data_IF_356855962938
#
_entry.id   IF_356855962938
#
_cell.length_a   1.000
_cell.length_b   1.000
_cell.length_c   1.000
_cell.angle_alpha   90.00
_cell.angle_beta   90.00
_cell.angle_gamma   90.00
#
_symmetry.space_group_name_H-M   'P 1'
#
loop_
_entity.id
_entity.type
_entity.pdbx_description
1 polymer ?
#
# COMPACT_ATOMS: atom_id res chain seq x y z
N UNK A 1 58.95 -77.20 47.00
CA UNK A 1 57.97 -78.56 47.62
C UNK A 1 56.91 -77.76 48.84
N UNK A 2 55.70 -78.12 47.89
CA UNK A 2 54.87 -78.45 48.41
C UNK A 2 53.59 -78.31 47.98
N UNK A 3 53.30 -79.87 47.15
CA UNK A 3 51.53 -79.88 46.80
C UNK A 3 50.92 -79.17 45.77
N UNK A 4 50.76 -79.11 44.44
CA UNK A 4 49.62 -79.27 44.08
C UNK A 4 49.66 -80.38 43.77
N UNK A 5 47.86 -81.34 44.07
CA UNK A 5 47.18 -82.72 43.26
C UNK A 5 46.21 -82.03 41.91
N UNK A 6 47.01 -82.90 40.37
CA UNK A 6 46.19 -83.02 39.52
C UNK A 6 44.99 -83.85 40.42
N UNK A 7 43.72 -83.43 39.83
CA UNK A 7 42.91 -84.65 39.75
C UNK A 7 41.94 -84.09 38.25
N UNK A 8 41.61 -85.16 37.74
CA UNK A 8 40.88 -85.54 36.83
C UNK A 8 39.48 -85.11 35.75
N UNK A 9 40.33 -84.92 34.46
CA UNK A 9 39.45 -85.31 33.34
C UNK A 9 37.91 -85.14 33.57
N UNK A 10 37.30 -84.65 33.13
CA UNK A 10 35.66 -84.86 32.80
C UNK A 10 35.29 -84.23 31.50
N UNK A 11 35.56 -84.53 30.43
CA UNK A 11 35.07 -83.85 28.95
C UNK A 11 33.78 -84.52 28.98
N UNK A 12 32.84 -83.69 29.09
CA UNK A 12 31.13 -83.58 28.92
C UNK A 12 30.38 -82.70 28.47
N UNK A 13 30.25 -82.03 27.45
CA UNK A 13 29.05 -81.44 26.94
C UNK A 13 29.38 -79.90 26.34
N UNK A 14 29.59 -80.24 25.03
CA UNK A 14 29.20 -78.53 24.23
C UNK A 14 27.62 -78.54 24.30
N UNK A 15 27.65 -77.35 25.08
CA UNK A 15 26.21 -77.11 24.75
C UNK A 15 26.66 -75.27 24.97
N UNK A 16 26.42 -75.32 23.02
CA UNK A 16 26.34 -73.86 22.74
C UNK A 16 24.87 -73.27 22.80
N UNK A 17 24.83 -72.88 24.22
CA UNK A 17 23.37 -72.31 24.49
C UNK A 17 23.37 -70.70 23.39
N UNK A 18 22.55 -70.92 22.72
CA UNK A 18 22.14 -69.94 21.68
C UNK A 18 21.53 -68.30 22.56
N UNK A 19 22.70 -67.99 22.46
CA UNK A 19 22.42 -66.13 22.94
C UNK A 19 21.78 -65.84 21.41
N UNK A 20 19.87 -65.45 21.80
CA UNK A 20 19.22 -65.16 20.87
C UNK A 20 19.89 -63.73 20.68
N UNK A 21 19.73 -63.53 19.26
CA UNK A 21 20.28 -62.56 18.46
C UNK A 21 18.90 -61.50 18.56
N UNK A 22 19.17 -60.82 20.21
CA UNK A 22 18.49 -59.34 20.31
C UNK A 22 19.20 -58.39 19.77
N UNK A 23 19.22 -57.89 18.58
CA UNK A 23 19.59 -56.32 17.78
C UNK A 23 19.52 -55.14 18.79
N UNK A 24 18.74 -55.28 19.89
CA UNK A 24 18.72 -54.25 20.54
C UNK A 24 19.58 -54.47 21.81
N UNK A 25 20.72 -55.75 22.30
CA UNK A 25 21.82 -55.55 22.90
C UNK A 25 23.15 -54.71 22.46
N UNK A 26 23.21 -54.74 21.37
CA UNK A 26 24.60 -53.79 20.90
C UNK A 26 24.62 -52.49 21.10
N UNK A 27 23.51 -51.83 21.08
CA UNK A 27 23.22 -50.32 21.34
C UNK A 27 23.60 -49.85 22.22
N UNK A 28 23.89 -50.56 23.57
CA UNK A 28 23.69 -49.84 25.22
C UNK A 28 25.03 -49.48 25.20
N UNK A 29 26.02 -49.16 24.27
CA UNK A 29 26.98 -48.96 24.62
C UNK A 29 27.97 -47.54 23.81
N UNK A 30 27.17 -47.14 22.41
CA UNK A 30 27.49 -46.27 21.91
C UNK A 30 26.93 -44.79 22.30
N UNK A 31 27.45 -44.30 23.22
CA UNK A 31 27.03 -42.75 23.29
C UNK A 31 27.19 -42.16 22.20
N UNK A 32 26.33 -41.92 21.00
CA UNK A 32 26.58 -41.03 20.30
C UNK A 32 26.27 -39.52 20.73
N UNK A 33 27.15 -38.56 21.20
CA UNK A 33 27.17 -37.66 21.12
C UNK A 33 26.42 -36.86 20.02
N UNK A 34 25.44 -36.63 19.75
CA UNK A 34 24.60 -35.83 19.05
C UNK A 34 25.05 -34.59 18.89
N UNK A 35 26.18 -34.21 18.18
CA UNK A 35 26.12 -32.88 18.11
C UNK A 35 24.50 -31.97 18.11
N UNK A 36 24.26 -31.46 18.96
CA UNK A 36 22.79 -30.33 18.67
C UNK A 36 23.71 -30.10 17.54
N UNK A 37 21.56 -30.01 16.75
CA UNK A 37 22.02 -29.88 15.18
C UNK A 37 22.15 -28.47 15.53
N UNK A 38 23.17 -27.56 14.80
CA UNK A 38 23.26 -26.33 14.81
C UNK A 38 21.92 -25.39 14.40
N UNK A 39 21.20 -24.58 14.82
CA UNK A 39 20.24 -23.71 14.95
C UNK A 39 20.05 -24.01 13.41
N UNK A 40 18.86 -24.42 12.86
CA UNK A 40 19.27 -24.10 11.36
C UNK A 40 18.84 -22.46 11.23
N UNK A 41 19.77 -21.94 10.19
CA UNK A 41 19.63 -20.40 9.57
C UNK A 41 18.26 -19.72 9.65
N UNK A 42 18.07 -18.92 10.37
CA UNK A 42 16.59 -18.48 10.68
C UNK A 42 16.33 -18.31 8.94
N UNK A 43 15.66 -19.18 8.19
CA UNK A 43 15.33 -18.83 6.91
C UNK A 43 14.64 -17.97 7.07
N UNK A 44 15.17 -16.91 6.74
CA UNK A 44 14.61 -15.57 6.49
C UNK A 44 13.65 -15.57 5.83
N UNK A 45 12.41 -15.81 5.95
CA UNK A 45 10.57 -15.90 5.56
C UNK A 45 11.14 -14.29 4.35
N UNK A 46 12.00 -14.67 3.40
CA UNK A 46 11.64 -13.59 2.35
C UNK A 46 10.27 -13.82 1.81
N UNK A 47 9.57 -12.71 2.47
CA UNK A 47 7.97 -12.68 1.52
C UNK A 47 8.78 -12.28 0.33
N UNK A 48 8.22 -13.01 -0.27
CA UNK A 48 8.32 -13.00 -2.00
C UNK A 48 6.79 -11.95 -1.76
N UNK A 49 7.57 -10.03 -2.96
CA UNK A 49 6.72 -9.19 -2.55
C UNK A 49 5.14 -9.90 -3.23
N UNK A 50 4.13 -8.82 -2.00
CA UNK A 50 2.67 -9.44 -2.74
C UNK A 50 2.70 -9.36 -4.36
N UNK A 51 1.92 -9.85 -4.74
CA UNK A 51 1.36 -9.98 -6.07
C UNK A 51 0.90 -7.89 -6.53
N UNK A 52 1.54 -7.44 -7.54
CA UNK A 52 0.21 -6.21 -7.56
C UNK A 52 -1.16 -6.00 -7.70
N UNK A 53 -1.61 -7.33 -8.07
CA UNK A 53 -2.88 -7.23 -8.03
C UNK A 53 -3.52 -7.28 -6.48
N UNK A 54 -2.81 -8.27 -5.61
CA UNK A 54 -3.25 -8.43 -4.40
C UNK A 54 -2.99 -7.13 -3.63
N UNK A 55 -1.75 -6.37 -4.16
CA UNK A 55 -1.48 -5.11 -3.45
C UNK A 55 -2.88 -4.08 -3.67
N UNK A 56 -3.16 -4.23 -4.69
CA UNK A 56 -4.47 -3.06 -5.32
C UNK A 56 -5.94 -3.96 -4.27
N UNK A 57 -5.78 -4.83 -4.44
CA UNK A 57 -7.48 -5.46 -3.09
C UNK A 57 -6.92 -5.60 -2.20
N UNK A 58 -6.03 -5.31 -1.85
CA UNK A 58 -5.96 -5.05 0.11
C UNK A 58 -5.54 -3.06 0.00
N UNK A 59 -5.42 -2.78 -0.80
CA UNK A 59 -6.32 -1.07 -0.62
C UNK A 59 -7.04 -0.92 -0.70
N UNK A 60 -8.15 -1.58 -1.41
CA UNK A 60 -9.94 -1.38 -0.66
C UNK A 60 -9.94 -1.80 0.76
N UNK A 61 -9.45 -2.77 1.29
CA UNK A 61 -9.53 -3.43 2.49
C UNK A 61 -8.87 -2.61 3.43
N UNK A 62 -7.45 -1.49 3.44
CA UNK A 62 -7.31 -0.82 3.79
C UNK A 62 -8.25 0.40 3.88
N UNK A 63 -8.47 0.98 2.60
CA UNK A 63 -9.21 2.04 2.87
C UNK A 63 -10.42 1.71 3.93
N UNK A 64 -11.59 0.96 4.08
CA UNK A 64 -12.93 0.42 4.48
C UNK A 64 -12.26 0.39 5.91
N UNK A 65 -11.29 -0.28 6.44
CA UNK A 65 -10.91 0.00 7.80
C UNK A 65 -9.96 1.00 8.61
N UNK A 66 -9.93 1.72 7.61
CA UNK A 66 -9.49 3.12 8.33
C UNK A 66 -10.69 4.32 8.03
N UNK A 67 -11.87 3.69 8.11
CA UNK A 67 -13.18 4.36 7.92
C UNK A 67 -13.53 5.35 6.80
N UNK A 68 -12.61 5.07 5.70
CA UNK A 68 -12.84 6.41 4.80
C UNK A 68 -14.33 6.21 4.36
N UNK A 69 -14.96 5.35 4.32
CA UNK A 69 -16.37 4.96 3.96
C UNK A 69 -17.45 5.78 5.05
N UNK A 70 -16.93 5.90 6.00
CA UNK A 70 -17.87 6.94 7.19
C UNK A 70 -18.03 8.50 6.60
N UNK A 71 -16.96 8.87 5.45
CA UNK A 71 -17.16 10.08 4.78
C UNK A 71 -17.36 9.73 3.20
N UNK A 72 -17.09 9.17 2.55
CA UNK A 72 -16.64 8.58 1.28
C UNK A 72 -17.18 7.92 0.63
N UNK A 73 -18.54 7.95 -0.34
CA UNK A 73 -19.33 6.76 -1.22
C UNK A 73 -17.71 6.07 -1.51
N UNK A 74 -18.34 5.07 -2.70
CA UNK A 74 -17.24 4.26 -3.48
C UNK A 74 -18.70 3.23 -4.35
N UNK A 75 -19.62 3.92 -4.51
CA UNK A 75 -20.94 3.34 -5.44
C UNK A 75 -21.72 4.57 -5.82
N UNK A 76 -21.73 4.50 -7.28
CA UNK A 76 -22.84 5.57 -7.85
C UNK A 76 -24.04 5.46 -7.62
N UNK A 77 -24.15 4.48 -7.37
CA UNK A 77 -25.99 4.27 -7.03
C UNK A 77 -26.67 4.71 -6.09
N UNK A 78 -26.27 4.91 -5.02
CA UNK A 78 -26.64 5.54 -3.94
C UNK A 78 -26.89 7.08 -3.62
N UNK A 79 -28.14 7.16 -3.59
CA UNK A 79 -28.19 8.66 -2.92
C UNK A 79 -27.32 9.40 -1.76
N UNK A 80 -26.18 10.12 -2.09
CA UNK A 80 -25.13 10.06 -0.80
C UNK A 80 -25.38 11.78 -0.28
N UNK A 81 -24.98 11.30 1.14
CA UNK A 81 -24.76 12.51 2.12
C UNK A 81 -23.46 12.13 3.21
N UNK A 82 -22.57 11.33 2.77
CA UNK A 82 -21.71 11.35 3.41
C UNK A 82 -20.62 12.81 3.24
N UNK A 83 -20.35 12.98 4.48
CA UNK A 83 -19.29 14.48 5.15
C UNK A 83 -18.22 14.82 3.49
N UNK A 84 -18.62 13.74 2.49
CA UNK A 84 -16.96 14.04 1.47
C UNK A 84 -17.57 13.47 0.27
N UNK A 85 -17.33 13.48 -0.94
CA UNK A 85 -17.21 13.36 -2.00
C UNK A 85 -17.41 11.85 -2.34
N UNK A 86 -18.21 11.66 -3.25
CA UNK A 86 -18.28 10.04 -3.99
C UNK A 86 -16.41 9.78 -4.72
N UNK A 87 -16.37 8.83 -4.57
CA UNK A 87 -14.85 8.26 -5.43
C UNK A 87 -14.98 7.00 -6.37
N UNK A 88 -16.23 6.70 -6.44
CA UNK A 88 -16.43 5.62 -7.31
C UNK A 88 -16.15 5.94 -8.62
N UNK A 89 -15.71 7.13 -9.41
CA UNK A 89 -15.29 7.64 -10.29
C UNK A 89 -13.62 8.12 -10.28
N UNK A 90 -13.18 8.41 -8.93
CA UNK A 90 -12.17 9.21 -8.85
C UNK A 90 -10.93 9.14 -9.58
N UNK A 91 -10.31 7.96 -10.03
CA UNK A 91 -9.47 7.54 -11.28
C UNK A 91 -9.49 8.41 -12.77
N UNK A 92 -10.69 8.69 -13.10
CA UNK A 92 -11.25 9.82 -14.49
C UNK A 92 -11.16 10.83 -13.60
N UNK A 93 -10.91 11.18 -12.54
CA UNK A 93 -10.88 12.95 -12.04
C UNK A 93 -9.59 13.20 -11.74
N UNK A 94 -8.43 12.48 -11.38
CA UNK A 94 -7.37 13.07 -10.82
C UNK A 94 -6.21 11.70 -11.22
N UNK A 95 -5.00 12.04 -10.52
CA UNK A 95 -4.30 11.48 -11.15
C UNK A 95 -2.97 10.20 -10.04
N UNK A 96 -2.64 9.21 -10.02
CA UNK A 96 -2.29 8.70 -8.70
C UNK A 96 -1.07 9.70 -8.15
N UNK A 97 -0.50 10.62 -8.35
CA UNK A 97 0.40 11.54 -7.35
C UNK A 97 -0.19 12.32 -6.93
N UNK A 98 -1.75 13.36 -7.32
CA UNK A 98 -2.72 13.70 -6.77
C UNK A 98 -2.99 12.85 -5.59
N UNK A 99 -3.65 12.02 -5.72
CA UNK A 99 -4.05 10.98 -4.87
C UNK A 99 -3.28 10.48 -3.69
N UNK A 100 -1.64 10.44 -3.46
CA UNK A 100 -0.70 10.39 -2.48
C UNK A 100 -0.58 11.68 -2.24
N UNK A 101 -0.05 12.89 -2.77
CA UNK A 101 -0.73 13.88 -2.16
C UNK A 101 -1.58 14.21 -1.81
N UNK A 102 -2.77 14.23 -1.57
CA UNK A 102 -3.96 14.47 -0.98
C UNK A 102 -4.05 13.81 -0.11
N UNK A 103 -3.93 12.40 0.30
CA UNK A 103 -3.15 11.63 0.93
C UNK A 103 -2.82 12.13 2.49
N UNK A 104 -1.52 12.20 2.17
CA UNK A 104 -0.47 12.77 3.08
C UNK A 104 -0.62 13.96 3.76
N UNK A 105 -1.22 14.71 3.31
CA UNK A 105 -2.18 16.00 4.15
C UNK A 105 -2.86 16.66 3.49
N UNK A 106 -3.82 16.44 3.51
CA UNK A 106 -5.35 17.05 2.95
C UNK A 106 -5.32 18.24 3.40
N UNK A 107 -4.88 19.09 4.83
CA UNK A 107 -5.05 20.17 5.23
C UNK A 107 -4.11 21.47 4.86
N UNK A 108 -2.92 20.66 4.51
CA UNK A 108 -1.59 21.23 3.69
C UNK A 108 -2.03 21.67 2.38
N UNK A 109 -2.84 20.75 1.15
CA UNK A 109 -3.28 20.93 0.06
C UNK A 109 -4.64 22.02 0.06
N UNK A 110 -5.24 22.20 0.95
CA UNK A 110 -6.43 22.79 0.91
C UNK A 110 -6.52 23.07 3.00
N UNK A 111 -6.02 24.31 3.03
CA UNK A 111 -5.97 24.69 4.40
C UNK A 111 -7.46 24.75 5.34
N UNK A 112 -8.52 24.35 4.56
CA UNK A 112 -9.84 24.81 5.04
C UNK A 112 -10.58 23.12 4.96
N UNK A 113 -9.63 22.26 4.68
CA UNK A 113 -10.35 21.08 4.23
C UNK A 113 -11.07 19.92 5.45
N UNK A 114 -12.13 19.70 5.04
CA UNK A 114 -13.14 18.77 5.80
C UNK A 114 -12.49 17.20 5.77
N UNK A 115 -11.88 16.79 4.83
CA UNK A 115 -10.68 15.60 4.90
C UNK A 115 -9.84 15.52 6.03
N UNK A 116 -9.91 14.73 7.19
CA UNK A 116 -9.07 14.72 8.26
C UNK A 116 -7.64 14.64 8.12
N UNK A 117 -6.79 14.30 8.43
CA UNK A 117 -5.29 13.56 8.27
C UNK A 117 -5.64 12.15 8.88
N UNK A 118 -5.90 11.42 8.14
CA UNK A 118 -5.68 9.88 8.02
C UNK A 118 -4.34 8.98 8.46
N UNK A 119 -4.22 8.64 9.97
CA UNK A 119 -2.84 8.51 9.64
C UNK A 119 -2.63 6.96 9.06
N UNK A 120 -1.87 7.28 7.79
CA UNK A 120 -1.52 6.50 7.26
C UNK A 120 0.05 5.96 6.93
N UNK A 121 0.25 4.78 6.73
CA UNK A 121 2.06 4.26 6.67
C UNK A 121 1.86 3.99 5.00
N UNK A 122 3.03 4.61 4.98
CA UNK A 122 3.74 4.85 3.15
C UNK A 122 3.04 3.30 1.90
N UNK A 123 3.15 2.26 3.09
CA UNK A 123 3.07 1.29 2.12
C UNK A 123 1.34 1.30 1.94
N UNK A 124 1.02 1.65 3.41
CA UNK A 124 -1.04 1.47 3.21
C UNK A 124 -1.05 2.68 2.61
N UNK A 125 -0.80 3.79 2.43
CA UNK A 125 -1.08 4.96 1.37
C UNK A 125 -1.06 4.78 0.06
N UNK A 126 -0.06 4.31 -0.05
CA UNK A 126 0.05 3.79 -2.07
C UNK A 126 -0.79 2.44 -2.13
N UNK A 127 -0.75 1.90 -1.52
CA UNK A 127 -1.95 0.30 -1.92
C UNK A 127 -3.47 0.87 -1.84
N UNK A 128 -4.40 1.94 -1.18
CA UNK A 128 -5.05 2.87 -1.39
C UNK A 128 -5.04 3.54 -2.66
N UNK A 129 -3.96 4.60 -2.52
CA UNK A 129 -3.96 5.62 -4.28
C UNK A 129 -3.80 4.55 -5.42
N UNK A 130 -2.97 3.29 -5.51
CA UNK A 130 -2.67 2.28 -6.51
C UNK A 130 -4.26 1.51 -6.60
N UNK A 131 -5.25 1.40 -5.34
CA UNK A 131 -7.06 1.21 -5.26
C UNK A 131 -7.92 2.56 -6.48
N UNK A 132 -7.55 3.45 -5.55
CA UNK A 132 -8.45 4.59 -6.18
C UNK A 132 -8.02 5.40 -7.47
N UNK A 133 -7.04 4.70 -7.71
CA UNK A 133 -6.28 5.05 -9.48
C UNK A 133 -7.31 4.08 -10.53
N UNK A 134 -7.63 3.09 -10.58
CA UNK A 134 -8.35 2.31 -11.15
C UNK A 134 -9.85 2.73 -11.11
N UNK A 135 -10.31 2.88 -10.02
CA UNK A 135 -11.88 3.37 -10.16
C UNK A 135 -12.48 4.42 -11.19
N UNK A 136 -13.46 3.84 -11.73
CA UNK A 136 -14.00 4.28 -13.34
C UNK A 136 -13.06 3.85 -14.64
N UNK A 137 -12.16 3.59 -14.15
CA UNK A 137 -11.18 3.70 -15.52
C UNK A 137 -11.65 2.68 -16.84
N UNK A 138 -12.26 1.22 -15.91
CA UNK A 138 -12.74 0.41 -16.73
C UNK A 138 -13.76 0.87 -17.42
N UNK A 139 -15.13 1.70 -17.51
CA UNK A 139 -15.74 2.43 -18.13
C UNK A 139 -15.31 3.17 -19.65
N UNK A 140 -13.83 3.88 -18.81
CA UNK A 140 -13.42 4.45 -19.72
C UNK A 140 -12.29 4.35 -20.70
N UNK A 141 -12.23 2.59 -20.82
CA UNK A 141 -11.32 1.65 -21.61
C UNK A 141 -11.93 2.17 -23.00
N UNK A 142 -13.40 2.14 -23.55
CA UNK A 142 -13.89 1.59 -24.69
C UNK A 142 -13.58 3.25 -25.72
N UNK A 143 -13.32 4.58 -24.91
CA UNK A 143 -12.71 5.62 -26.40
C UNK A 143 -12.10 6.18 -25.23
N UNK A 144 -11.08 7.40 -26.25
CA UNK A 144 -10.43 8.31 -25.58
C UNK A 144 -11.91 9.59 -25.25
N UNK A 145 -12.05 10.22 -23.80
CA UNK A 145 -13.41 11.21 -24.08
C UNK A 145 -13.13 12.01 -24.77
N UNK A 146 -13.93 12.27 -25.80
CA UNK A 146 -13.99 13.35 -26.85
C UNK A 146 -13.42 14.00 -26.49
N UNK A 147 -12.57 14.83 -27.46
CA UNK A 147 -12.04 16.39 -26.83
C UNK A 147 -13.01 17.26 -26.97
N UNK A 148 -12.55 18.15 -25.78
CA UNK A 148 -13.69 18.81 -25.90
C UNK A 148 -14.05 20.42 -26.53
N UNK A 149 -14.53 20.65 -27.02
CA UNK A 149 -15.21 21.52 -27.12
C UNK A 149 -15.10 22.80 -26.79
N UNK A 150 -13.67 23.88 -27.23
CA UNK A 150 -13.34 24.67 -26.26
C UNK A 150 -14.71 26.08 -26.37
N UNK A 151 -15.05 26.48 -28.10
CA UNK A 151 -15.87 27.04 -27.99
C UNK A 151 -17.28 26.61 -27.49
N UNK A 152 -17.50 25.47 -27.34
CA UNK A 152 -19.02 25.40 -26.99
C UNK A 152 -18.83 25.42 -25.66
N UNK A 153 -17.87 25.08 -25.08
CA UNK A 153 -17.57 25.18 -23.66
C UNK A 153 -17.82 26.92 -23.27
N UNK A 154 -16.72 27.59 -23.79
CA UNK A 154 -16.81 29.24 -23.89
C UNK A 154 -18.79 29.80 -23.36
N UNK A 155 -19.15 29.59 -24.67
CA UNK A 155 -20.89 29.70 -24.71
C UNK A 155 -21.46 29.04 -23.80
N UNK A 156 -21.36 28.33 -23.29
CA UNK A 156 -21.90 27.48 -22.58
C UNK A 156 -21.50 28.65 -20.47
N UNK A 157 -20.16 28.73 -20.81
CA UNK A 157 -19.57 29.67 -19.71
C UNK A 157 -20.45 31.48 -19.29
N UNK A 158 -20.29 31.58 -20.47
CA UNK A 158 -21.28 33.26 -20.65
C UNK A 158 -22.30 33.23 -20.46
N UNK A 159 -23.30 31.72 -20.97
CA UNK A 159 -24.86 32.11 -20.97
C UNK A 159 -25.35 31.55 -19.32
N UNK A 160 -24.53 30.65 -18.71
CA UNK A 160 -24.39 30.47 -17.26
C UNK A 160 -24.25 31.67 -16.56
N UNK A 161 -23.50 32.40 -16.78
CA UNK A 161 -22.82 33.29 -16.07
C UNK A 161 -22.02 32.89 -14.66
N UNK A 162 -21.27 31.82 -15.70
CA UNK A 162 -20.11 31.53 -14.70
C UNK A 162 -19.17 33.06 -13.91
N UNK A 163 -18.93 33.80 -15.12
CA UNK A 163 -18.31 34.57 -14.58
C UNK A 163 -18.77 35.80 -13.54
N UNK A 164 -20.05 35.71 -13.05
CA UNK A 164 -20.48 36.14 -11.94
C UNK A 164 -20.32 35.95 -10.58
N UNK A 165 -19.94 34.63 -10.75
CA UNK A 165 -19.81 34.34 -9.23
C UNK A 165 -17.76 34.12 -9.21
N UNK A 166 -17.51 33.48 -10.41
CA UNK A 166 -15.71 33.06 -10.91
C UNK A 166 -15.04 33.88 -11.60
N UNK A 167 -13.75 33.71 -10.81
CA UNK A 167 -12.96 34.46 -11.81
C UNK A 167 -12.37 33.30 -13.46
N UNK A 168 -12.20 34.31 -14.13
CA UNK A 168 -11.86 32.98 -15.66
C UNK A 168 -10.62 34.21 -16.48
N UNK A 169 -9.56 34.08 -16.59
CA UNK A 169 -8.25 34.25 -17.57
C UNK A 169 -8.23 35.68 -16.69
N UNK A 170 -8.14 35.76 -15.17
CA UNK A 170 -8.02 37.16 -14.10
C UNK A 170 -9.02 38.27 -14.28
N UNK A 171 -10.22 37.63 -14.90
CA UNK A 171 -11.08 38.71 -14.60
C UNK A 171 -12.66 38.21 -14.53
N UNK A 172 -13.72 38.50 -13.80
CA UNK A 172 -14.91 37.90 -12.92
C UNK A 172 -14.68 38.33 -11.54
N UNK A 173 -15.66 37.27 -10.95
CA UNK A 173 -16.41 37.39 -9.40
C UNK A 173 -15.08 36.64 -8.84
N UNK A 174 -15.51 36.89 -7.51
CA UNK A 174 -14.67 36.57 -6.17
C UNK A 174 -15.27 35.52 -5.23
N UNK A 175 -16.74 35.90 -5.39
CA UNK A 175 -17.59 34.70 -4.61
C UNK A 175 -17.33 33.28 -5.04
N UNK A 176 -17.13 32.90 -6.14
CA UNK A 176 -16.21 31.06 -6.20
C UNK A 176 -15.50 31.22 -6.49
N UNK A 177 -14.17 30.07 -6.33
CA UNK A 177 -12.98 29.76 -6.52
C UNK A 177 -12.25 30.04 -8.47
N UNK A 178 -11.43 30.52 -8.07
CA UNK A 178 -11.07 31.02 -9.49
C UNK A 178 -10.85 29.89 -10.51
N UNK A 179 -10.85 29.76 -11.81
CA UNK A 179 -11.56 28.62 -12.86
C UNK A 179 -10.22 28.82 -13.37
N UNK A 180 -9.28 29.91 -13.93
CA UNK A 180 -8.21 29.87 -14.91
C UNK A 180 -7.38 28.12 -14.68
N UNK A 181 -7.24 27.86 -13.61
CA UNK A 181 -6.64 26.97 -13.59
C UNK A 181 -7.27 25.74 -12.99
N UNK A 182 -8.12 25.17 -13.19
CA UNK A 182 -8.53 24.01 -13.14
C UNK A 182 -8.00 22.39 -13.46
N UNK A 183 -7.24 22.46 -14.43
CA UNK A 183 -7.12 21.40 -14.94
C UNK A 183 -5.72 20.95 -14.53
N UNK A 184 -5.16 21.66 -13.70
CA UNK A 184 -3.58 21.18 -12.99
C UNK A 184 -3.78 20.67 -11.87
N UNK A 185 -4.86 21.29 -10.99
CA UNK A 185 -5.11 21.08 -9.63
C UNK A 185 -5.38 19.73 -9.42
N UNK A 186 -5.90 18.98 -10.10
CA UNK A 186 -6.25 17.22 -9.84
C UNK A 186 -4.95 17.17 -10.81
N UNK A 187 -4.23 17.52 -11.92
CA UNK A 187 -2.58 17.16 -12.79
C UNK A 187 -1.67 16.61 -11.12
N UNK A 188 -1.84 16.07 -10.37
CA UNK A 188 -0.24 15.98 -9.57
C UNK A 188 1.39 16.38 -10.36
N UNK A 189 1.66 15.91 -11.54
CA UNK A 189 3.40 16.05 -11.71
C UNK A 189 3.33 17.92 -12.13
N UNK A 190 2.23 18.22 -12.92
CA UNK A 190 1.78 19.61 -12.98
C UNK A 190 1.88 20.87 -11.62
N UNK A 191 1.47 19.94 -10.97
CA UNK A 191 1.14 20.87 -9.37
C UNK A 191 2.54 20.71 -9.27
N UNK A 192 3.50 19.71 -9.23
CA UNK A 192 4.86 19.44 -8.42
C UNK A 192 6.00 20.54 -9.40
N UNK A 193 6.01 20.10 -10.93
CA UNK A 193 6.69 20.87 -11.49
C UNK A 193 6.38 22.89 -12.00
N UNK A 194 5.22 22.65 -11.74
CA UNK A 194 5.18 24.47 -10.94
C UNK A 194 5.40 25.14 -10.22
N UNK A 195 5.61 24.23 -8.80
CA UNK A 195 6.36 24.44 -7.90
C UNK A 195 7.67 24.40 -8.04
N UNK A 196 8.42 23.69 -8.17
CA UNK A 196 9.68 23.81 -9.02
C UNK A 196 10.16 24.64 -9.50
N UNK A 197 9.60 25.08 -10.08
CA UNK A 197 9.73 26.57 -11.25
C UNK A 197 9.13 27.92 -10.27
N UNK A 198 8.61 27.52 -9.63
CA UNK A 198 8.36 29.12 -8.89
C UNK A 198 7.27 30.00 -9.33
N UNK A 199 6.52 29.21 -10.17
CA UNK A 199 5.50 29.32 -11.05
C UNK A 199 3.89 30.19 -10.80
N UNK A 200 3.65 29.34 -9.44
CA UNK A 200 2.96 29.08 -8.69
C UNK A 200 2.95 29.67 -7.14
N UNK A 201 3.25 30.99 -6.86
CA UNK A 201 3.17 31.78 -5.77
C UNK A 201 2.14 31.93 -4.43
N UNK A 202 0.90 31.89 -5.35
CA UNK A 202 -0.30 32.84 -4.63
C UNK A 202 -1.25 32.30 -4.10
N UNK A 203 -1.71 30.80 -4.91
CA UNK A 203 -2.33 29.57 -5.29
C UNK A 203 -2.44 29.68 -3.39
N UNK A 204 -3.52 29.97 -2.94
CA UNK A 204 -4.05 29.32 -1.40
C UNK A 204 -3.81 27.87 -1.41
N UNK A 205 -4.10 26.95 -2.30
CA UNK A 205 -4.00 25.38 -2.50
C UNK A 205 -2.33 24.57 -2.45
N UNK A 206 -1.23 25.77 -2.28
CA UNK A 206 0.33 25.37 -2.53
C UNK A 206 1.04 25.11 -1.56
N UNK A 207 0.69 25.95 -0.99
CA UNK A 207 1.19 26.34 0.66
C UNK A 207 2.50 25.29 1.56
N UNK A 208 1.99 23.80 0.83
CA UNK A 208 2.23 22.99 1.66
C UNK A 208 3.74 22.52 1.45
N UNK A 209 4.11 22.51 0.07
CA UNK A 209 5.48 21.66 -0.41
C UNK A 209 6.36 22.61 -0.65
N UNK A 210 6.60 23.69 0.06
CA UNK A 210 7.51 24.72 0.50
C UNK A 210 8.20 24.19 2.02
N UNK A 211 7.42 22.71 2.78
CA UNK A 211 7.67 22.50 3.42
C UNK A 211 8.05 20.82 4.14
N UNK A 212 8.12 20.46 3.10
CA UNK A 212 8.39 19.55 3.37
C UNK A 212 9.95 18.96 2.71
N UNK A 213 10.46 19.22 3.52
CA UNK A 213 12.39 19.00 3.84
C UNK A 213 12.34 16.93 4.14
N UNK A 214 12.40 16.67 2.83
CA UNK A 214 13.16 15.33 2.86
C UNK A 214 14.45 15.51 4.00
N UNK A 215 14.41 15.14 5.24
CA UNK A 215 14.80 15.34 5.78
C UNK A 215 16.10 13.53 5.23
N UNK A 216 16.39 13.92 4.85
CA UNK A 216 17.54 12.12 4.45
C UNK A 216 18.56 12.20 6.12
N UNK A 217 17.77 10.95 6.74
CA UNK A 217 18.50 10.51 7.74
C UNK A 217 19.66 9.95 7.25
N UNK A 218 20.99 10.13 7.20
CA UNK A 218 22.50 9.79 7.28
C UNK A 218 22.66 8.51 8.12
#
# INVERSE_FOLDING_TARGET
>A
MRHIPLLFLLVHGLAVEAAGDDPRALVRGVRVEGARPAPEPERQRQKSPMPVSAQIAAGRLLLDRRGCTGCHDLDLLTYPHPRGPDLGSIGRKTTAAWLDLWLRDPTGYLPNSRMPRVRLGDAARLRIVAWLSGLGRADSLSAAPPAGDAYRGGRLFESLQCQGCHAAGGTGGRVGPALDHLGWKVDGVRVLLAQARGEISDSPYILFARHIRVTHQK
#
